data_IF_104884885093
#
_entry.id   IF_104884885093
#
_cell.length_a   1.000
_cell.length_b   1.000
_cell.length_c   1.000
_cell.angle_alpha   90.00
_cell.angle_beta   90.00
_cell.angle_gamma   90.00
#
_symmetry.space_group_name_H-M   'P 1'
#
loop_
_entity.id
_entity.type
_entity.pdbx_description
1 polymer ?
#
# COMPACT_ATOMS: atom_id res chain seq x y z
N UNK A 1 -6.30 14.90 12.07
CA UNK A 1 -5.61 16.16 11.57
C UNK A 1 -5.53 15.26 10.40
N UNK A 2 -5.21 16.05 8.94
CA UNK A 2 -4.44 15.58 8.03
C UNK A 2 -3.01 16.38 7.40
N UNK A 3 -2.06 15.50 6.78
CA UNK A 3 -1.07 16.40 5.95
C UNK A 3 -1.11 17.65 5.33
N UNK A 4 -0.35 18.56 6.13
CA UNK A 4 -0.42 20.23 5.69
C UNK A 4 -1.02 20.47 4.00
N UNK A 5 -0.12 19.56 3.43
CA UNK A 5 -0.47 19.74 1.69
C UNK A 5 -1.75 19.24 1.32
N UNK A 6 -2.64 18.67 1.95
CA UNK A 6 -3.69 17.99 1.81
C UNK A 6 -5.13 19.16 1.38
N UNK A 7 -4.74 20.07 0.46
CA UNK A 7 -5.76 21.17 0.25
C UNK A 7 -6.70 20.58 -1.07
N UNK A 8 -7.52 20.55 -1.43
CA UNK A 8 -8.50 20.11 -2.41
C UNK A 8 -7.83 20.53 -4.07
N UNK A 9 -7.62 22.17 -4.33
CA UNK A 9 -7.40 22.82 -5.04
C UNK A 9 -5.81 22.96 -5.74
N UNK A 10 -4.66 22.61 -4.80
CA UNK A 10 -3.69 22.40 -4.94
C UNK A 10 -3.24 20.27 -5.13
N UNK A 11 -3.77 19.54 -4.36
CA UNK A 11 -3.29 17.73 -4.70
C UNK A 11 -4.01 17.17 -5.62
N UNK A 12 -4.72 18.10 -6.95
CA UNK A 12 -5.06 17.93 -7.91
C UNK A 12 -4.09 17.99 -8.96
N UNK A 13 -2.97 18.82 -8.82
CA UNK A 13 -2.40 18.98 -9.70
C UNK A 13 -0.48 18.51 -9.36
N UNK A 14 -0.57 17.83 -7.95
CA UNK A 14 0.29 17.01 -7.74
C UNK A 14 0.30 15.79 -7.46
N UNK A 15 -0.92 15.14 -7.23
CA UNK A 15 -1.20 13.78 -7.24
C UNK A 15 -1.52 12.95 -8.51
N UNK A 16 -0.55 13.37 -9.62
CA UNK A 16 -1.07 12.39 -10.82
C UNK A 16 -2.63 13.03 -11.28
N UNK A 17 -3.24 13.94 -10.49
CA UNK A 17 -5.13 13.69 -10.71
C UNK A 17 -5.79 12.49 -9.93
N UNK A 18 -5.49 12.11 -8.93
CA UNK A 18 -5.63 11.30 -8.16
C UNK A 18 -5.81 9.66 -8.99
N UNK A 19 -5.10 9.17 -10.14
CA UNK A 19 -5.05 8.59 -11.30
C UNK A 19 -4.57 7.40 -10.65
N UNK A 20 -3.55 7.36 -9.52
CA UNK A 20 -2.66 6.24 -9.14
C UNK A 20 -2.96 6.29 -7.48
N UNK A 21 -3.14 7.07 -7.16
CA UNK A 21 -4.26 6.79 -5.46
C UNK A 21 -4.79 8.00 -5.16
N UNK A 22 -6.24 7.58 -4.74
CA UNK A 22 -6.54 6.69 -4.28
C UNK A 22 -7.22 5.60 -5.37
N UNK A 23 -7.39 5.81 -6.91
CA UNK A 23 -8.17 5.52 -7.50
C UNK A 23 -8.06 3.63 -7.91
N UNK A 24 -7.17 3.17 -8.23
CA UNK A 24 -7.10 1.78 -8.25
C UNK A 24 -7.92 0.86 -6.92
N UNK A 25 -7.49 1.39 -5.77
CA UNK A 25 -8.08 0.76 -4.57
C UNK A 25 -9.93 0.70 -4.40
N UNK A 26 -9.90 2.02 -4.83
CA UNK A 26 -11.06 2.44 -5.18
C UNK A 26 -11.99 1.36 -5.82
N UNK A 27 -10.93 1.05 -7.26
CA UNK A 27 -12.11 0.28 -7.82
C UNK A 27 -12.03 -1.09 -7.41
N UNK A 28 -11.16 -1.22 -6.64
CA UNK A 28 -11.27 -2.85 -5.59
C UNK A 28 -12.31 -3.13 -5.24
N UNK A 29 -12.76 -1.68 -4.24
CA UNK A 29 -13.93 -2.03 -3.46
C UNK A 29 -15.36 -2.07 -4.94
N UNK A 30 -14.97 -1.34 -5.97
CA UNK A 30 -16.31 -1.29 -6.57
C UNK A 30 -16.36 -2.85 -7.41
N UNK A 31 -15.50 -3.67 -7.27
CA UNK A 31 -15.24 -4.99 -8.41
C UNK A 31 -16.09 -5.84 -6.40
N UNK A 32 -15.52 -5.75 -5.44
CA UNK A 32 -16.54 -6.05 -4.31
C UNK A 32 -17.74 -5.69 -4.30
N UNK A 33 -18.27 -4.85 -4.72
CA UNK A 33 -19.43 -4.65 -4.57
C UNK A 33 -20.42 -4.69 -6.34
N UNK A 34 -19.67 -4.92 -7.43
CA UNK A 34 -20.02 -5.06 -8.74
C UNK A 34 -21.74 -5.14 -8.39
N UNK A 35 -22.69 -6.10 -8.31
CA UNK A 35 -24.18 -5.67 -8.16
C UNK A 35 -24.51 -4.14 -8.03
N UNK A 36 -23.74 -3.70 -7.62
CA UNK A 36 -24.18 -2.08 -7.65
C UNK A 36 -23.78 -1.29 -8.24
N UNK A 37 -23.28 -1.70 -9.39
CA UNK A 37 -21.89 -0.61 -10.42
C UNK A 37 -22.83 -1.01 -11.78
N UNK A 38 -22.96 -0.44 -12.61
CA UNK A 38 -23.07 -0.67 -14.18
C UNK A 38 -21.40 -1.29 -14.60
N UNK A 39 -21.82 -2.64 -15.46
CA UNK A 39 -20.89 -3.45 -15.69
C UNK A 39 -19.59 -2.83 -16.57
N UNK A 40 -20.29 -2.40 -17.32
CA UNK A 40 -19.83 -1.55 -18.73
C UNK A 40 -18.73 -0.51 -18.01
N UNK A 41 -19.75 0.82 -16.85
CA UNK A 41 -18.72 1.49 -16.20
C UNK A 41 -17.41 1.18 -15.39
N UNK A 42 -17.51 -0.80 -15.07
CA UNK A 42 -16.57 -1.24 -13.93
C UNK A 42 -15.21 -1.37 -15.05
N UNK A 43 -16.11 -2.14 -16.00
CA UNK A 43 -15.11 -2.76 -16.97
C UNK A 43 -14.34 -1.18 -17.87
N UNK A 44 -15.10 -0.32 -17.68
CA UNK A 44 -14.14 0.75 -18.32
C UNK A 44 -12.91 1.47 -17.67
N UNK A 45 -13.45 1.33 -16.37
CA UNK A 45 -12.67 2.13 -15.00
C UNK A 45 -11.50 0.62 -14.97
N UNK A 46 -11.78 -0.33 -14.89
CA UNK A 46 -10.46 -1.18 -15.26
C UNK A 46 -9.76 -0.83 -16.24
N UNK A 47 -10.21 -0.99 -17.40
CA UNK A 47 -9.49 -1.03 -18.51
C UNK A 47 -8.71 0.12 -18.63
N UNK A 48 -9.27 1.36 -18.07
CA UNK A 48 -8.38 2.90 -17.83
C UNK A 48 -7.10 2.12 -16.97
N UNK A 49 -7.55 1.98 -16.18
CA UNK A 49 -6.60 1.89 -15.08
C UNK A 49 -5.64 0.54 -15.26
N UNK A 50 -5.78 -0.50 -16.01
CA UNK A 50 -4.50 -0.89 -16.41
C UNK A 50 -3.73 -0.19 -17.11
N UNK A 51 -4.02 0.23 -18.72
CA UNK A 51 -4.02 1.30 -19.75
C UNK A 51 -2.38 2.37 -18.69
N UNK A 52 -3.28 3.04 -17.39
CA UNK A 52 -2.51 3.89 -17.06
C UNK A 52 -1.12 3.17 -15.95
N UNK A 53 -1.53 2.24 -15.17
CA UNK A 53 -0.49 1.45 -14.83
C UNK A 53 0.54 0.99 -16.28
N UNK A 54 0.33 0.57 -16.37
CA UNK A 54 1.49 0.31 -18.43
C UNK A 54 1.89 1.01 -18.63
N UNK A 55 1.95 2.73 -18.88
CA UNK A 55 2.38 3.73 -18.80
C UNK A 55 2.86 4.23 -17.56
N UNK A 56 2.85 3.79 -16.53
CA UNK A 56 3.53 4.42 -15.58
C UNK A 56 4.92 3.75 -15.09
N UNK A 57 4.55 2.04 -15.13
CA UNK A 57 4.91 0.86 -15.48
C UNK A 57 6.66 1.18 -16.46
N UNK A 58 6.30 1.33 -17.47
CA UNK A 58 7.03 1.52 -18.44
C UNK A 58 8.24 2.47 -18.67
N UNK A 59 7.38 4.26 -17.30
CA UNK A 59 8.08 4.99 -17.01
C UNK A 59 8.71 4.94 -15.65
N UNK A 60 8.76 3.87 -15.36
CA UNK A 60 9.53 3.56 -13.72
C UNK A 60 8.99 4.90 -12.95
N UNK A 61 7.67 5.15 -12.82
CA UNK A 61 6.85 6.33 -12.20
C UNK A 61 6.16 6.11 -11.44
N UNK A 62 5.87 4.70 -10.82
CA UNK A 62 5.09 4.14 -9.17
C UNK A 62 5.88 4.70 -7.92
N UNK A 63 4.78 5.55 -7.49
CA UNK A 63 5.56 5.78 -5.78
C UNK A 63 5.12 4.69 -5.16
N UNK A 64 5.77 4.73 -3.57
CA UNK A 64 5.01 4.37 -2.50
C UNK A 64 3.46 4.42 -1.76
N UNK A 65 3.20 5.26 -2.44
CA UNK A 65 1.87 5.33 -2.20
C UNK A 65 0.53 4.80 -3.26
N UNK A 66 1.16 5.13 -4.58
CA UNK A 66 -0.14 4.64 -5.92
C UNK A 66 0.45 3.05 -5.66
N UNK A 67 1.44 2.11 -5.35
CA UNK A 67 2.11 0.68 -5.79
C UNK A 67 0.72 0.44 -4.91
N UNK A 68 0.71 0.24 -2.99
CA UNK A 68 0.00 -0.28 -2.69
C UNK A 68 -1.98 -0.52 -3.11
N UNK A 69 -2.06 1.12 -3.96
CA UNK A 69 -3.75 1.17 -4.41
C UNK A 69 -3.64 -0.03 -5.30
N UNK A 70 -2.93 -0.47 -6.02
CA UNK A 70 -2.99 -0.74 -7.32
C UNK A 70 -2.93 -2.97 -7.19
N UNK A 71 -2.31 -2.84 -5.50
CA UNK A 71 -1.78 -4.20 -5.21
C UNK A 71 -3.57 -4.38 -4.59
N UNK A 72 -3.96 -3.76 -3.56
CA UNK A 72 -5.54 -3.11 -3.46
C UNK A 72 -6.45 -4.24 -4.67
N UNK A 73 -6.07 -3.45 -6.06
CA UNK A 73 -7.04 -3.77 -6.75
C UNK A 73 -6.77 -5.15 -7.31
N UNK A 74 -5.30 -5.59 -7.54
CA UNK A 74 -4.98 -6.99 -7.85
C UNK A 74 -5.55 -7.74 -6.84
N UNK A 75 -5.35 -7.51 -5.61
CA UNK A 75 -6.28 -8.71 -5.03
C UNK A 75 -7.47 -8.28 -4.35
N UNK A 76 -8.26 -7.68 -4.99
CA UNK A 76 -9.44 -7.77 -5.02
C UNK A 76 -10.42 -9.38 -5.59
N UNK A 77 -11.21 -9.57 -4.84
CA UNK A 77 -11.54 -11.15 -4.83
C UNK A 77 -12.60 -11.27 -6.13
N UNK A 78 -12.98 -9.87 -6.48
CA UNK A 78 -14.10 -10.14 -7.55
C UNK A 78 -13.42 -9.55 -8.97
N UNK A 79 -12.09 -9.03 -9.04
CA UNK A 79 -11.41 -8.48 -10.10
C UNK A 79 -11.35 -9.52 -11.32
N UNK A 80 -11.90 -9.51 -12.08
CA UNK A 80 -11.39 -10.26 -13.21
C UNK A 80 -10.50 -11.12 -13.46
N UNK A 81 -10.37 -12.71 -13.83
CA UNK A 81 -8.82 -13.31 -13.54
C UNK A 81 -7.69 -12.31 -15.20
N UNK A 82 -8.27 -12.18 -16.11
CA UNK A 82 -7.10 -11.84 -17.21
C UNK A 82 -7.01 -10.57 -16.67
N UNK A 83 -7.69 -9.37 -16.08
CA UNK A 83 -6.66 -8.13 -16.01
C UNK A 83 -6.32 -8.58 -14.74
N UNK A 84 -6.75 -9.53 -13.41
CA UNK A 84 -5.53 -9.82 -12.61
C UNK A 84 -4.21 -10.09 -12.90
N UNK A 85 -4.05 -10.79 -14.04
CA UNK A 85 -3.04 -11.63 -14.12
C UNK A 85 -1.94 -10.44 -14.85
N UNK A 86 -2.67 -9.44 -15.82
CA UNK A 86 -2.63 -8.21 -16.28
C UNK A 86 -1.93 -7.33 -15.36
N UNK A 87 -2.40 -6.90 -14.81
CA UNK A 87 -2.36 -6.07 -13.69
C UNK A 87 -0.85 -6.58 -12.23
N UNK A 88 -0.72 -7.59 -11.88
CA UNK A 88 0.65 -8.53 -11.15
C UNK A 88 1.67 -8.66 -12.10
N UNK A 89 1.67 -8.82 -13.89
CA UNK A 89 2.62 -8.84 -14.45
C UNK A 89 3.30 -7.67 -14.63
N UNK A 90 2.74 -6.16 -14.86
CA UNK A 90 2.92 -4.92 -14.67
C UNK A 90 3.35 -4.49 -13.26
N UNK A 91 3.29 -5.33 -12.01
CA UNK A 91 3.26 -4.53 -10.65
C UNK A 91 4.64 -5.24 -10.09
N UNK A 92 5.32 -6.35 -10.58
CA UNK A 92 6.57 -6.99 -11.01
C UNK A 92 7.65 -6.24 -10.71
N UNK A 93 8.02 -5.57 -11.80
CA UNK A 93 8.37 -4.58 -12.82
C UNK A 93 8.54 -2.90 -11.57
N UNK A 94 7.54 -2.65 -11.11
CA UNK A 94 6.95 -1.40 -10.20
C UNK A 94 7.77 -1.92 -8.90
N UNK A 95 7.97 -3.21 -8.33
CA UNK A 95 7.99 -3.39 -6.82
C UNK A 95 9.49 -2.84 -6.31
N UNK A 96 10.76 -3.61 -7.74
CA UNK A 96 12.06 -2.85 -7.71
C UNK A 96 12.27 -1.98 -7.05
N UNK A 97 11.58 -0.80 -7.70
CA UNK A 97 12.11 0.39 -7.87
C UNK A 97 11.22 1.43 -6.52
N UNK A 98 10.12 0.36 -6.28
CA UNK A 98 9.58 1.78 -5.20
C UNK A 98 9.41 1.01 -3.73
N UNK A 99 10.01 -0.40 -3.60
CA UNK A 99 10.12 -1.30 -2.13
C UNK A 99 11.47 -0.65 -1.47
N UNK A 100 11.80 -0.12 -0.52
CA UNK A 100 13.18 -0.49 -0.07
C UNK A 100 13.44 -1.56 0.97
N UNK A 101 14.82 -1.94 0.50
CA UNK A 101 15.01 -3.55 0.97
C UNK A 101 16.34 -3.46 2.24
N UNK A 102 16.84 -1.77 2.30
CA UNK A 102 17.88 -1.68 3.08
C UNK A 102 17.13 -1.36 4.53
N UNK A 103 17.72 -2.22 5.47
CA UNK A 103 17.05 -2.41 6.82
C UNK A 103 17.37 -0.98 7.57
N UNK A 104 18.83 -0.35 7.42
CA UNK A 104 19.13 0.91 7.77
C UNK A 104 18.07 1.91 7.93
N UNK A 105 16.98 1.93 6.61
CA UNK A 105 16.49 3.08 6.30
C UNK A 105 15.12 2.43 6.85
N UNK A 106 14.83 1.53 7.45
CA UNK A 106 13.20 1.10 7.66
C UNK A 106 12.46 2.02 8.93
N UNK A 107 12.89 2.54 9.46
CA UNK A 107 12.37 3.91 10.31
C UNK A 107 12.11 4.47 9.52
N UNK A 108 12.23 5.07 8.28
CA UNK A 108 11.62 6.48 7.31
C UNK A 108 10.01 5.86 6.82
N UNK A 109 10.05 6.90 6.40
CA UNK A 109 8.69 6.68 5.69
C UNK A 109 8.55 6.50 4.02
N UNK A 110 8.93 5.57 4.11
CA UNK A 110 9.17 4.45 2.67
C UNK A 110 8.35 3.29 2.56
N UNK A 111 8.35 2.78 1.68
CA UNK A 111 7.47 1.76 1.15
C UNK A 111 8.32 0.44 2.25
N UNK A 112 7.78 -0.64 2.27
CA UNK A 112 8.61 -1.79 3.17
C UNK A 112 8.61 -3.49 2.36
N UNK A 113 9.03 -4.31 2.51
CA UNK A 113 9.09 -5.58 2.19
C UNK A 113 7.65 -5.79 1.92
N UNK A 114 6.81 -5.98 3.20
CA UNK A 114 6.03 -6.39 4.21
C UNK A 114 4.36 -5.77 3.92
N UNK A 115 4.77 -4.85 2.96
CA UNK A 115 3.84 -3.76 2.63
C UNK A 115 3.36 -4.56 1.11
N UNK A 116 4.21 -5.04 0.50
CA UNK A 116 4.25 -6.17 -0.54
C UNK A 116 3.92 -7.24 -0.10
N UNK A 117 4.44 -7.76 0.76
CA UNK A 117 4.73 -9.23 0.82
C UNK A 117 4.18 -9.43 2.44
N UNK A 118 2.69 -9.17 2.84
CA UNK A 118 2.29 -9.05 4.26
C UNK A 118 1.96 -10.66 3.96
N UNK A 119 2.49 -11.40 3.04
CA UNK A 119 1.92 -13.26 3.82
C UNK A 119 2.67 -13.86 2.85
N UNK A 120 3.30 -15.08 3.15
CA UNK A 120 4.30 -16.04 2.47
C UNK A 120 3.42 -16.49 1.02
N UNK A 121 1.92 -16.22 0.96
CA UNK A 121 1.21 -16.54 -0.15
C UNK A 121 0.83 -15.28 -0.89
N UNK A 122 1.38 -14.00 -0.35
CA UNK A 122 0.76 -12.90 -0.96
C UNK A 122 1.19 -12.95 -2.79
N UNK A 123 0.62 -12.45 -3.84
CA UNK A 123 0.91 -12.61 -5.25
C UNK A 123 2.26 -11.97 -5.35
N UNK A 124 2.78 -11.39 -4.82
CA UNK A 124 4.06 -10.44 -5.49
C UNK A 124 5.15 -10.91 -4.36
N UNK A 125 4.53 -11.85 -3.57
CA UNK A 125 6.16 -12.31 -2.47
C UNK A 125 7.26 -12.57 -3.30
N UNK A 126 7.34 -13.28 -4.38
CA UNK A 126 8.33 -13.53 -5.17
C UNK A 126 9.23 -12.54 -5.66
N UNK A 127 8.65 -11.17 -5.77
CA UNK A 127 9.33 -9.90 -6.24
C UNK A 127 9.67 -9.28 -5.06
N UNK A 128 9.69 -9.75 -4.36
CA UNK A 128 10.70 -9.16 -2.90
C UNK A 128 12.12 -10.56 -2.39
N UNK A 129 12.92 -9.83 -2.39
CA UNK A 129 14.03 -10.63 -2.05
C UNK A 129 13.90 -11.44 -0.43
N UNK A 130 13.80 -12.71 -0.50
CA UNK A 130 13.24 -13.34 0.80
C UNK A 130 14.38 -13.31 2.16
N UNK A 131 15.70 -12.95 1.96
CA UNK A 131 16.02 -11.90 2.86
C UNK A 131 15.71 -10.41 3.69
N UNK A 132 15.48 -9.53 2.43
CA UNK A 132 14.75 -8.32 2.79
C UNK A 132 12.89 -8.61 3.33
N UNK A 133 12.47 -9.26 3.31
CA UNK A 133 11.45 -9.72 3.81
C UNK A 133 11.65 -10.51 5.19
N UNK A 134 13.02 -11.42 5.55
CA UNK A 134 13.04 -11.76 6.80
C UNK A 134 14.03 -10.52 7.51
N UNK A 135 14.38 -9.55 7.14
CA UNK A 135 15.17 -8.58 7.85
C UNK A 135 13.78 -7.43 8.42
N UNK A 136 13.20 -6.93 7.21
CA UNK A 136 11.93 -6.48 8.11
C UNK A 136 11.06 -7.33 8.92
N UNK A 137 10.69 -8.43 8.93
CA UNK A 137 9.95 -8.99 10.01
C UNK A 137 10.82 -9.43 11.18
N UNK A 138 12.50 -9.11 11.38
CA UNK A 138 13.27 -8.90 12.63
C UNK A 138 13.18 -7.78 12.95
N UNK A 139 13.12 -6.55 11.44
CA UNK A 139 13.39 -5.65 12.36
C UNK A 139 11.49 -4.48 13.00
N UNK A 140 10.86 -5.33 12.80
CA UNK A 140 9.22 -5.66 13.15
C UNK A 140 9.52 -6.36 14.88
N UNK A 141 9.66 -7.04 15.37
CA UNK A 141 9.91 -7.91 16.31
C UNK A 141 10.91 -6.94 17.65
N UNK A 142 11.99 -6.05 16.63
CA UNK A 142 13.22 -5.83 17.68
C UNK A 142 12.70 -4.36 17.97
N UNK A 143 11.90 -3.66 17.16
CA UNK A 143 11.06 -2.35 16.95
C UNK A 143 9.77 -2.37 18.20
N UNK A 144 9.47 -3.36 18.64
CA UNK A 144 8.20 -3.47 18.92
C UNK A 144 8.03 -3.01 20.74
N UNK A 145 7.51 -1.77 21.00
CA UNK A 145 7.59 -0.85 21.96
C UNK A 145 6.83 -1.79 23.49
N UNK A 146 7.19 -1.25 24.59
CA UNK A 146 6.56 -1.95 25.67
C UNK A 146 5.42 -2.17 25.53
N UNK A 147 4.25 -0.96 25.19
CA UNK A 147 3.02 -1.57 24.92
C UNK A 147 2.31 -1.71 23.88
N UNK A 148 2.92 -2.65 23.28
CA UNK A 148 3.00 -3.64 22.14
C UNK A 148 2.52 -3.20 20.88
N UNK A 149 2.84 -1.79 20.50
CA UNK A 149 2.76 -0.95 19.47
C UNK A 149 3.65 -0.45 18.86
N UNK A 150 4.16 0.51 17.75
CA UNK A 150 5.57 0.79 17.41
C UNK A 150 5.64 2.35 16.77
N UNK A 151 6.86 3.18 16.72
CA UNK A 151 7.04 4.34 16.15
C UNK A 151 6.34 4.11 14.93
N UNK A 152 5.45 5.69 14.84
CA UNK A 152 5.08 6.20 13.06
C UNK A 152 5.97 7.16 12.67
N UNK A 153 6.61 6.20 11.44
CA UNK A 153 7.66 7.21 11.21
C UNK A 153 6.91 8.77 10.60
N UNK A 154 6.06 9.41 10.91
CA UNK A 154 5.49 10.04 10.48
C UNK A 154 4.57 11.24 11.83
N UNK A 155 4.44 12.53 12.06
CA UNK A 155 3.79 12.74 12.95
C UNK A 155 2.81 14.47 12.29
N UNK A 156 1.85 14.50 12.28
CA UNK A 156 1.14 15.65 12.05
C UNK A 156 0.74 16.76 13.16
N UNK A 157 1.55 16.57 14.49
CA UNK A 157 1.25 17.61 15.90
C UNK A 157 1.68 18.66 15.92
N UNK A 158 2.40 19.50 14.47
CA UNK A 158 2.54 20.79 14.64
C UNK A 158 1.67 21.40 13.90
N UNK A 159 0.58 20.50 13.51
CA UNK A 159 -0.60 20.96 12.73
C UNK A 159 -1.80 20.94 13.90
N UNK A 160 -1.31 19.93 14.70
CA UNK A 160 -2.53 19.89 15.40
C UNK A 160 -2.35 19.13 16.74
N UNK A 161 -1.74 19.41 17.82
CA UNK A 161 -1.20 18.41 18.85
C UNK A 161 -2.38 17.65 19.54
N UNK A 162 -3.43 18.12 19.58
CA UNK A 162 -4.46 17.51 20.61
C UNK A 162 -5.23 16.55 19.26
N UNK A 163 -5.44 17.05 18.41
CA UNK A 163 -5.79 16.27 17.38
C UNK A 163 -5.03 15.02 16.62
N UNK A 164 -3.84 15.23 16.65
CA UNK A 164 -2.76 14.65 16.47
C UNK A 164 -2.57 13.52 17.47
N UNK A 165 -2.46 13.92 18.69
CA UNK A 165 -2.41 12.90 19.62
C UNK A 165 -3.49 11.55 19.97
N UNK A 166 -4.73 12.03 19.45
CA UNK A 166 -5.83 10.86 19.24
C UNK A 166 -5.45 10.06 17.92
N UNK A 167 -4.79 10.62 17.04
CA UNK A 167 -5.06 10.04 15.78
C UNK A 167 -3.76 9.48 16.04
N UNK A 168 -2.54 9.77 16.52
CA UNK A 168 -1.38 8.52 16.79
C UNK A 168 -1.79 7.72 17.39
N UNK A 169 -2.59 7.49 18.51
CA UNK A 169 -3.19 6.17 19.12
C UNK A 169 -4.26 5.10 17.60
N UNK A 170 -4.61 5.80 17.59
CA UNK A 170 -5.67 5.02 16.74
C UNK A 170 -4.65 4.34 15.39
N UNK A 171 -3.82 4.99 14.98
CA UNK A 171 -2.83 4.30 13.84
C UNK A 171 -1.87 3.30 14.42
N UNK A 172 -1.58 3.70 15.74
CA UNK A 172 -0.95 2.61 16.70
C UNK A 172 -1.09 1.25 16.78
N UNK A 173 -2.68 1.66 16.70
CA UNK A 173 -3.72 0.44 17.36
C UNK A 173 -3.80 -0.41 15.73
N UNK A 174 -4.16 0.45 14.86
CA UNK A 174 -4.10 -0.17 13.63
C UNK A 174 -3.01 -0.86 13.14
N UNK A 175 -2.08 -0.25 13.52
CA UNK A 175 -0.36 -1.18 12.88
C UNK A 175 -0.18 -1.83 13.66
N UNK A 176 -0.45 -1.77 14.76
CA UNK A 176 -0.38 -3.07 15.61
C UNK A 176 -1.22 -4.51 15.20
N UNK A 177 -2.21 -4.74 15.06
CA UNK A 177 -3.00 -5.46 14.76
C UNK A 177 -2.53 -5.92 13.58
N UNK A 178 -2.25 -5.16 12.09
CA UNK A 178 -1.80 -5.43 11.12
C UNK A 178 -0.33 -6.47 11.18
N UNK A 179 0.77 -5.74 12.10
CA UNK A 179 1.82 -6.18 12.15
C UNK A 179 2.16 -7.63 12.72
N UNK A 180 0.94 -7.54 14.27
CA UNK A 180 1.04 -8.97 14.74
C UNK A 180 0.44 -10.40 13.52
N UNK A 181 -0.81 -9.52 12.76
CA UNK A 181 -1.44 -10.70 11.63
C UNK A 181 0.30 -11.04 10.74
N UNK A 182 0.71 -10.09 10.40
CA UNK A 182 1.64 -10.49 9.65
C UNK A 182 2.89 -11.46 10.33
N UNK A 183 2.99 -11.03 11.22
CA UNK A 183 4.34 -11.42 12.10
C UNK A 183 3.88 -13.10 12.30
N UNK A 184 2.63 -13.12 12.89
CA UNK A 184 1.57 -14.57 13.04
C UNK A 184 1.52 -15.66 11.79
N UNK A 185 1.78 -14.89 10.60
CA UNK A 185 1.21 -15.49 9.09
C UNK A 185 2.65 -16.06 8.79
N UNK A 186 3.48 -15.21 8.58
CA UNK A 186 5.14 -16.17 8.95
C UNK A 186 5.21 -16.77 9.88
N UNK A 187 4.98 -17.28 10.89
CA UNK A 187 5.54 -17.92 12.07
C UNK A 187 6.18 -17.31 12.70
N UNK A 188 6.30 -16.13 12.85
CA UNK A 188 7.25 -15.24 13.48
C UNK A 188 7.00 -14.83 14.93
N UNK A 189 5.61 -15.38 15.30
CA UNK A 189 4.86 -15.18 16.64
C UNK A 189 4.39 -16.53 17.32
#
# INVERSE_FOLDING_TARGET
PHAPWWTYGESAGSDDGFRSNPRPALIGFLCDNQTLVPADLLAKLIGVQLGHLAVKSIAGSIDMHALPCYITLATSPHLPAEQRESLLALLVGCVTGTVTTDPATFADYQLLPLDVAPTPDAPLVATVERSAVDAHLDYLIETQLADGSWPLPWSWAFVDEAAWAQAERDWKGHIAVNRLRTLQTWQRM
#
